data_IF_042493467711
#
_entry.id   IF_042493467711
#
_cell.length_a   1.000
_cell.length_b   1.000
_cell.length_c   1.000
_cell.angle_alpha   90.00
_cell.angle_beta   90.00
_cell.angle_gamma   90.00
#
_symmetry.space_group_name_H-M   'P 1'
#
loop_
_entity.id
_entity.type
_entity.pdbx_description
1 polymer ?
#
# COMPACT_ATOMS: atom_id res chain seq x y z
N UNK A 1 15.94 0.11 -5.04
CA UNK A 1 14.39 -0.70 -4.63
C UNK A 1 13.92 -0.05 -3.59
N UNK A 2 12.85 0.85 -3.56
CA UNK A 2 12.29 1.10 -2.04
C UNK A 2 11.31 0.31 -1.73
N UNK A 3 11.50 0.20 -0.34
CA UNK A 3 10.23 -0.85 0.03
C UNK A 3 9.27 0.29 1.21
N UNK A 4 7.89 -0.07 1.53
CA UNK A 4 7.04 0.55 2.24
C UNK A 4 6.15 -0.55 2.76
N UNK A 5 6.04 0.28 4.12
CA UNK A 5 5.14 -0.62 4.65
C UNK A 5 3.51 0.21 4.58
N UNK A 6 2.56 -0.12 4.04
CA UNK A 6 1.10 0.52 3.76
C UNK A 6 0.18 0.00 4.50
N UNK A 7 -0.53 0.81 5.41
CA UNK A 7 -1.84 1.18 6.23
C UNK A 7 -2.94 1.56 5.39
N UNK A 8 -4.23 0.41 5.23
CA UNK A 8 -5.14 0.99 4.34
C UNK A 8 -6.52 1.16 4.50
N UNK A 9 -7.61 1.59 4.84
CA UNK A 9 -8.97 1.09 4.58
C UNK A 9 -9.58 0.90 3.44
N UNK A 10 -10.61 -0.06 3.17
CA UNK A 10 -11.21 -0.43 2.20
C UNK A 10 -12.45 -0.72 2.08
N UNK A 11 -13.46 -0.57 1.33
CA UNK A 11 -14.66 -1.09 1.45
C UNK A 11 -14.66 -2.27 0.07
N UNK A 12 -15.41 -3.11 -0.06
CA UNK A 12 -15.95 -4.06 -0.91
C UNK A 12 -17.14 -3.86 -1.56
N UNK A 13 -17.38 -4.33 -3.34
CA UNK A 13 -18.59 -4.60 -3.29
C UNK A 13 -20.12 -4.37 -2.76
N UNK A 14 -19.57 -5.64 -1.98
CA UNK A 14 -20.79 -6.20 -1.13
C UNK A 14 -21.12 -5.00 0.18
N UNK A 15 -20.30 -3.83 0.01
CA UNK A 15 -20.67 -2.86 1.01
C UNK A 15 -19.73 -3.21 2.61
N UNK A 16 -19.27 -4.44 2.57
CA UNK A 16 -18.16 -4.48 3.60
C UNK A 16 -16.84 -3.73 3.58
N UNK A 17 -16.76 -3.20 4.72
CA UNK A 17 -15.42 -2.52 5.17
C UNK A 17 -14.49 -3.20 6.09
N UNK A 18 -12.98 -3.00 6.34
CA UNK A 18 -12.52 -2.95 6.63
C UNK A 18 -10.94 -2.50 6.63
N UNK A 19 -9.49 -2.60 7.33
CA UNK A 19 -8.39 -2.69 7.17
C UNK A 19 -7.42 -3.59 6.75
N UNK A 20 -6.53 -2.97 6.12
CA UNK A 20 -5.43 -3.99 5.65
C UNK A 20 -3.90 -3.16 6.26
N UNK A 21 -2.77 -4.16 5.81
CA UNK A 21 -1.49 -3.89 5.65
C UNK A 21 -1.02 -4.41 4.85
N UNK A 22 0.17 -3.68 4.02
CA UNK A 22 1.21 -4.92 2.84
C UNK A 22 2.41 -4.09 2.97
N UNK A 23 3.54 -4.85 2.57
CA UNK A 23 4.48 -4.54 2.06
C UNK A 23 4.44 -3.98 0.32
N UNK A 24 4.80 -2.73 0.04
CA UNK A 24 5.16 -2.63 -1.57
C UNK A 24 6.55 -2.08 -1.82
N UNK A 25 6.93 -3.19 -2.95
CA UNK A 25 8.12 -2.18 -3.24
C UNK A 25 7.56 -1.36 -4.60
N UNK A 26 8.94 -0.68 -4.63
CA UNK A 26 8.33 0.38 -5.78
C UNK A 26 10.15 0.77 -6.69
N UNK A 27 9.91 0.84 -7.61
CA UNK A 27 11.87 1.68 -8.72
C UNK A 27 11.77 2.72 -7.91
N UNK A 28 10.88 3.59 -7.87
CA UNK A 28 10.92 5.04 -7.58
C UNK A 28 10.17 5.55 -6.05
N UNK A 29 10.56 6.17 -5.64
CA UNK A 29 10.29 6.99 -4.41
C UNK A 29 8.63 7.32 -4.38
N UNK A 30 7.37 6.96 -3.67
CA UNK A 30 6.59 7.90 -3.11
C UNK A 30 6.61 9.32 -2.88
N UNK A 31 6.97 10.35 -3.48
CA UNK A 31 6.75 11.31 -3.74
C UNK A 31 5.64 12.59 -3.71
N UNK A 32 4.33 12.36 -4.01
CA UNK A 32 3.69 12.89 -4.74
C UNK A 32 2.04 12.44 -4.60
N UNK A 33 0.82 12.86 -4.34
CA UNK A 33 -0.49 12.33 -4.34
C UNK A 33 -0.81 11.52 -5.12
N UNK A 34 0.38 11.55 -6.36
CA UNK A 34 -0.34 11.15 -7.82
C UNK A 34 0.17 9.48 -7.49
N UNK A 35 0.87 9.14 -6.76
CA UNK A 35 1.93 7.99 -6.68
C UNK A 35 0.77 7.52 -5.29
N UNK A 36 0.45 7.92 -4.44
CA UNK A 36 -0.18 7.54 -3.44
C UNK A 36 -1.96 7.25 -3.86
N UNK A 37 -2.66 8.02 -5.07
CA UNK A 37 -3.94 7.57 -5.86
C UNK A 37 -3.68 6.35 -6.54
N UNK A 38 -2.36 6.07 -7.10
CA UNK A 38 -1.68 5.04 -7.76
C UNK A 38 -1.60 3.66 -6.71
N UNK A 39 -0.87 3.78 -5.77
CA UNK A 39 -1.08 2.79 -5.15
C UNK A 39 -2.48 1.81 -4.33
N UNK A 40 -3.01 3.28 -4.00
CA UNK A 40 -4.73 2.93 -3.83
C UNK A 40 -5.47 2.43 -4.86
N UNK A 41 -5.30 2.59 -6.00
CA UNK A 41 -5.73 1.72 -7.37
C UNK A 41 -5.24 0.63 -7.38
N UNK A 42 -4.26 -0.22 -7.33
CA UNK A 42 -3.28 -1.16 -6.70
C UNK A 42 -3.76 -1.80 -6.40
N UNK A 43 -3.60 -1.66 -4.58
CA UNK A 43 -4.71 -2.27 -3.56
C UNK A 43 -5.74 -2.64 -3.97
N UNK A 44 -6.56 -1.98 -4.71
CA UNK A 44 -7.87 -2.35 -5.08
C UNK A 44 -8.06 -3.48 -6.05
N UNK A 45 -6.84 -3.16 -7.25
CA UNK A 45 -7.06 -4.21 -7.91
C UNK A 45 -6.96 -6.09 -7.81
N UNK A 46 -5.77 -5.87 -6.39
CA UNK A 46 -5.08 -6.80 -6.13
C UNK A 46 -5.99 -8.13 -5.39
N UNK A 47 -7.20 -7.18 -4.28
CA UNK A 47 -7.85 -7.70 -3.42
C UNK A 47 -9.32 -7.50 -4.41
N UNK A 48 -9.49 -6.98 -5.23
CA UNK A 48 -11.38 -7.01 -5.92
C UNK A 48 -11.98 -5.94 -4.71
N UNK A 49 -11.10 -4.95 -4.66
CA UNK A 49 -11.58 -4.03 -3.46
C UNK A 49 -12.21 -2.71 -4.39
N UNK A 50 -14.16 -2.47 -3.80
CA UNK A 50 -14.70 -1.15 -4.39
C UNK A 50 -13.85 -0.19 -4.18
N UNK A 51 -13.35 0.20 -3.03
CA UNK A 51 -13.07 1.42 -2.66
C UNK A 51 -11.26 1.00 -1.47
N UNK A 52 -10.03 2.27 -2.00
CA UNK A 52 -9.55 1.85 -1.33
C UNK A 52 -8.44 3.33 -0.15
N UNK A 53 -8.27 3.77 0.67
CA UNK A 53 -7.72 4.73 1.15
C UNK A 53 -6.43 4.60 1.59
N UNK A 54 -5.62 4.99 1.26
CA UNK A 54 -4.07 4.91 2.04
C UNK A 54 -4.20 5.64 2.92
N UNK A 55 -4.02 5.12 4.27
CA UNK A 55 -3.88 5.92 5.71
C UNK A 55 -2.42 6.30 5.98
N UNK A 56 -1.46 5.17 5.46
CA UNK A 56 0.22 5.66 6.46
C UNK A 56 0.63 5.36 5.25
N UNK A 57 1.63 5.45 4.51
CA UNK A 57 3.00 4.57 4.08
C UNK A 57 4.12 5.02 4.75
N UNK A 58 5.40 4.41 5.10
CA UNK A 58 6.42 4.59 5.95
C UNK A 58 7.72 3.61 5.16
N UNK A 59 8.85 4.36 4.58
CA UNK A 59 9.45 3.80 4.28
C UNK A 59 10.69 2.80 4.97
N UNK A 60 11.04 1.61 4.84
CA UNK A 60 11.82 0.89 5.47
C UNK A 60 12.92 0.96 5.51
N UNK A 61 13.81 1.14 6.82
CA UNK A 61 15.04 1.41 7.29
C UNK A 61 16.00 1.30 6.25
N UNK A 62 16.82 1.73 5.09
CA UNK A 62 17.80 1.78 4.62
C UNK A 62 18.81 0.59 5.25
N UNK A 63 18.89 -0.60 4.47
CA UNK A 63 19.65 -1.68 4.83
C UNK A 63 19.03 -2.40 5.84
N UNK A 64 17.37 -2.38 5.56
CA UNK A 64 16.85 -3.54 6.35
C UNK A 64 16.35 -4.86 5.17
N UNK A 65 17.47 -5.08 4.48
CA UNK A 65 17.31 -6.38 3.56
C UNK A 65 17.61 -8.06 4.48
N UNK A 66 18.13 -7.62 5.57
CA UNK A 66 17.95 -8.54 6.64
C UNK A 66 16.90 -8.89 7.46
N UNK A 67 16.00 -9.39 7.02
CA UNK A 67 15.09 -10.35 7.58
C UNK A 67 14.98 -11.65 6.82
N UNK A 68 16.11 -12.46 7.52
CA UNK A 68 15.93 -13.79 7.08
C UNK A 68 14.62 -14.98 7.43
N UNK A 69 14.02 -15.18 6.33
CA UNK A 69 12.87 -16.72 6.58
C UNK A 69 12.93 -17.34 7.62
#
# INVERSE_FOLDING_TARGET
MYRYFISYAFTTASGNSGHGNTELRRAQAISSYVDVQQIATELARMDNLAKVIVLNFQPFPAGSDEYPA
#
